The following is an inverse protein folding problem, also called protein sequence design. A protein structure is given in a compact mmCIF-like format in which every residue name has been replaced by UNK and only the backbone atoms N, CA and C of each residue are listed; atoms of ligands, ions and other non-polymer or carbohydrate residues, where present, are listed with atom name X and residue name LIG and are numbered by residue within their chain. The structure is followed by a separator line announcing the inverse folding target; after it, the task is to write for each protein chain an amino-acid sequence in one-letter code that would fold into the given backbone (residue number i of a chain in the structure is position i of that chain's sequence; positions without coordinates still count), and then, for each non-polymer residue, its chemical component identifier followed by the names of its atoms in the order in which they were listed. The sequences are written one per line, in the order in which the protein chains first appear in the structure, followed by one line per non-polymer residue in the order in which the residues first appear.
data_IF_360137489950
#
_entry.id   IF_360137489950
#
_cell.length_a   1.000
_cell.length_b   1.000
_cell.length_c   1.000
_cell.angle_alpha   90.00
_cell.angle_beta   90.00
_cell.angle_gamma   90.00
#
_symmetry.space_group_name_H-M   'P 1'
#
loop_
_entity.id
_entity.type
_entity.pdbx_description
1 polymer ?
#
# COMPACT_ATOMS: atom_id res chain seq x y z
N UNK A 1 -16.06 20.80 22.08
CA UNK A 1 -16.81 20.99 20.88
C UNK A 1 -16.78 21.86 19.83
N UNK A 2 -16.59 22.94 20.21
CA UNK A 2 -16.38 24.02 19.71
C UNK A 2 -14.84 23.78 18.58
N UNK A 3 -13.71 23.40 19.67
CA UNK A 3 -12.49 22.76 18.53
C UNK A 3 -12.39 22.00 17.90
N UNK A 4 -13.32 21.31 17.60
CA UNK A 4 -13.64 19.77 16.67
C UNK A 4 -13.84 20.89 15.29
N UNK A 5 -14.77 21.86 15.26
CA UNK A 5 -15.61 22.32 14.03
C UNK A 5 -14.42 23.21 13.40
N UNK A 6 -12.89 24.12 14.05
CA UNK A 6 -12.29 24.73 13.77
C UNK A 6 -10.88 23.43 13.41
N UNK A 7 -11.27 22.22 13.72
CA UNK A 7 -9.77 21.53 13.05
C UNK A 7 -9.89 21.23 11.60
N UNK A 8 -11.32 20.85 11.48
CA UNK A 8 -11.98 20.27 10.16
C UNK A 8 -11.82 21.55 9.25
N UNK A 9 -12.06 22.77 9.47
CA UNK A 9 -11.72 23.87 8.70
C UNK A 9 -10.31 24.28 8.08
N UNK A 10 -9.72 24.30 9.43
CA UNK A 10 -8.28 24.18 9.08
C UNK A 10 -7.41 22.97 8.27
N UNK A 11 -7.71 21.25 8.44
CA UNK A 11 -7.25 20.19 7.79
C UNK A 11 -7.50 20.57 6.72
N UNK A 12 -8.94 20.68 5.76
CA UNK A 12 -9.44 20.94 4.39
C UNK A 12 -8.60 22.54 3.78
N UNK A 13 -8.03 23.31 4.81
CA UNK A 13 -7.05 24.20 3.95
C UNK A 13 -5.79 23.56 3.52
N UNK A 14 -5.48 23.02 4.78
CA UNK A 14 -4.00 22.40 4.90
C UNK A 14 -3.54 21.34 3.95
N UNK A 15 -4.47 20.71 3.01
CA UNK A 15 -5.01 19.77 2.10
C UNK A 15 -4.92 20.40 1.32
N UNK A 16 -5.77 21.24 0.61
CA UNK A 16 -5.64 22.08 -0.26
C UNK A 16 -3.95 22.68 -0.47
N UNK A 17 -3.68 23.77 0.08
CA UNK A 17 -2.15 24.10 -0.32
C UNK A 17 -1.48 23.44 -0.09
N UNK A 18 -0.69 21.81 0.72
CA UNK A 18 -0.39 20.65 0.45
C UNK A 18 -0.32 19.73 -0.32
N UNK A 19 -0.83 19.36 -1.30
CA UNK A 19 -1.63 19.24 -2.43
C UNK A 19 -0.56 19.49 -3.32
N UNK A 20 -0.83 20.91 -3.30
CA UNK A 20 0.48 21.55 -4.62
C UNK A 20 1.42 22.04 -4.40
N UNK A 21 2.14 21.58 -2.85
CA UNK A 21 3.26 21.66 -2.64
C UNK A 21 3.99 20.26 -2.57
N UNK A 22 2.91 19.55 -2.22
CA UNK A 22 4.04 17.95 -2.25
C UNK A 22 4.03 17.53 -4.06
N UNK A 23 3.94 17.76 -4.69
CA UNK A 23 3.53 17.26 -6.45
C UNK A 23 3.30 15.81 -6.03
N UNK A 24 2.34 15.87 -5.58
CA UNK A 24 1.08 15.11 -5.94
C UNK A 24 0.63 15.03 -6.96
N UNK A 25 1.06 15.83 -8.41
CA UNK A 25 1.06 15.81 -9.66
C UNK A 25 1.03 13.96 -10.35
N UNK A 26 0.41 13.32 -10.79
CA UNK A 26 0.84 12.23 -11.62
C UNK A 26 1.72 12.93 -12.90
N UNK A 27 2.70 12.56 -12.74
CA UNK A 27 3.63 12.75 -13.73
C UNK A 27 4.35 11.32 -14.61
N UNK A 28 4.09 11.29 -15.96
CA UNK A 28 3.61 9.86 -16.59
C UNK A 28 4.32 10.60 -17.94
N UNK A 29 5.22 10.10 -18.94
CA UNK A 29 6.00 10.09 -20.25
C UNK A 29 5.20 8.89 -21.02
N UNK A 30 5.08 9.02 -22.38
CA UNK A 30 4.00 8.15 -22.90
C UNK A 30 4.84 6.37 -23.01
N UNK A 31 6.31 6.73 -22.67
CA UNK A 31 6.69 5.52 -22.28
C UNK A 31 6.76 4.78 -21.10
N UNK A 32 6.00 5.17 -20.28
CA UNK A 32 5.54 4.72 -18.70
C UNK A 32 4.55 3.36 -19.12
N UNK A 33 5.17 2.25 -18.40
CA UNK A 33 4.24 0.97 -18.55
C UNK A 33 4.39 0.31 -16.80
N UNK A 34 3.09 0.31 -16.19
CA UNK A 34 3.12 -0.43 -15.10
C UNK A 34 3.23 -1.72 -15.47
N UNK A 35 4.23 -2.27 -15.01
CA UNK A 35 4.57 -3.80 -15.09
C UNK A 35 3.94 -4.31 -13.91
N UNK A 36 3.31 -5.45 -14.01
CA UNK A 36 2.37 -6.20 -13.46
C UNK A 36 3.65 -8.26 -13.27
N UNK A 37 3.08 -8.24 -11.76
CA UNK A 37 4.26 -9.28 -11.59
C UNK A 37 3.33 -11.09 -12.61
N UNK A 38 4.16 -11.67 -13.11
CA UNK A 38 3.69 -12.92 -13.67
C UNK A 38 2.86 -14.05 -13.20
N UNK A 39 3.44 -14.13 -11.01
CA UNK A 39 2.67 -14.57 -10.44
C UNK A 39 1.62 -14.46 -9.70
N UNK A 40 1.22 -13.17 -10.06
CA UNK A 40 0.11 -12.41 -9.31
C UNK A 40 -1.42 -13.10 -10.31
N UNK A 41 -2.35 -14.05 -9.46
CA UNK A 41 -3.27 -14.67 -10.07
C UNK A 41 -4.39 -13.81 -10.28
N UNK A 42 -4.36 -13.28 -9.81
CA UNK A 42 -5.53 -11.87 -9.83
C UNK A 42 -5.00 -10.26 -9.91
N UNK A 43 -5.04 -10.08 -11.22
CA UNK A 43 -4.17 -8.76 -11.23
C UNK A 43 -5.49 -8.02 -11.37
N UNK A 44 -5.13 -6.17 -10.80
CA UNK A 44 -5.76 -5.47 -10.80
C UNK A 44 -6.05 -5.14 -12.55
N UNK A 45 -7.59 -4.59 -12.61
CA UNK A 45 -8.09 -4.09 -14.75
C UNK A 45 -7.23 -2.96 -14.36
N UNK A 46 -6.26 -2.15 -14.68
CA UNK A 46 -5.81 -0.73 -14.68
C UNK A 46 -5.92 -0.86 -16.09
N UNK A 47 -7.00 0.20 -16.81
CA UNK A 47 -7.68 0.28 -18.08
C UNK A 47 -7.33 1.17 -18.28
N UNK A 48 -6.79 2.90 -18.11
CA UNK A 48 -6.49 3.98 -18.36
C UNK A 48 -5.31 4.45 -18.16
N UNK A 49 -4.08 3.15 -18.43
CA UNK A 49 -2.45 3.07 -18.24
C UNK A 49 -2.02 1.83 -18.96
N UNK A 50 -0.76 1.89 -19.54
CA UNK A 50 -0.28 0.86 -19.98
C UNK A 50 0.35 0.05 -19.00
N UNK A 51 0.15 -1.56 -19.27
CA UNK A 51 0.51 -2.31 -18.37
C UNK A 51 1.05 -3.72 -19.18
N UNK A 52 2.62 -4.23 -18.69
CA UNK A 52 3.05 -5.72 -19.29
C UNK A 52 2.98 -6.56 -18.00
N UNK A 53 2.54 -7.66 -18.16
CA UNK A 53 2.97 -9.00 -17.88
C UNK A 53 4.77 -9.31 -17.67
N UNK A 54 5.22 -9.18 -16.37
CA UNK A 54 6.76 -9.19 -16.31
C UNK A 54 7.18 -10.36 -15.13
N UNK A 55 8.25 -11.02 -15.09
CA UNK A 55 8.29 -11.52 -13.94
C UNK A 55 9.15 -10.26 -13.34
N UNK A 56 8.71 -10.00 -11.65
CA UNK A 56 9.45 -8.90 -10.97
C UNK A 56 10.20 -9.80 -9.87
N UNK A 57 11.40 -8.90 -9.21
CA UNK A 57 11.90 -9.52 -8.31
C UNK A 57 11.11 -9.02 -6.86
N UNK A 58 10.38 -8.14 -6.92
CA UNK A 58 9.41 -7.99 -5.75
C UNK A 58 7.98 -7.42 -5.95
N UNK A 59 7.14 -7.74 -5.01
CA UNK A 59 5.64 -7.37 -4.92
C UNK A 59 5.00 -7.40 -6.37
N UNK A 60 4.31 -6.85 -6.19
CA UNK A 60 3.40 -6.98 -7.32
C UNK A 60 2.98 -6.60 -8.40
N UNK A 61 3.15 -5.21 -8.50
CA UNK A 61 3.66 -3.71 -8.74
C UNK A 61 4.66 -3.13 -9.19
N UNK A 62 5.16 -2.10 -10.18
CA UNK A 62 6.03 -1.87 -10.50
C UNK A 62 6.20 -0.69 -11.66
N UNK A 63 6.39 0.35 -11.55
CA UNK A 63 6.64 1.30 -13.02
C UNK A 63 8.04 0.74 -13.88
N UNK A 64 7.70 0.87 -15.17
CA UNK A 64 9.30 -0.05 -15.84
C UNK A 64 10.42 1.28 -15.54
N UNK A 65 10.55 2.59 -15.37
CA UNK A 65 11.19 3.64 -14.76
C UNK A 65 11.44 3.65 -13.33
N UNK A 66 12.01 2.79 -12.75
CA UNK A 66 12.00 2.44 -11.77
C UNK A 66 12.77 3.36 -11.13
N UNK A 67 13.44 4.44 -11.45
CA UNK A 67 14.44 5.28 -10.70
C UNK A 67 13.65 6.54 -10.99
N UNK A 68 12.87 7.09 -11.36
CA UNK A 68 11.07 7.89 -11.24
C UNK A 68 10.78 7.53 -10.05
N UNK A 69 10.30 6.31 -9.60
CA UNK A 69 9.55 6.15 -8.56
C UNK A 69 10.62 5.56 -7.24
N UNK A 70 11.77 5.59 -7.63
CA UNK A 70 12.98 5.49 -6.61
C UNK A 70 12.74 4.33 -5.83
N UNK A 71 12.45 3.26 -6.90
CA UNK A 71 12.62 1.42 -6.81
C UNK A 71 11.31 1.14 -6.28
N UNK A 72 10.46 1.72 -6.34
CA UNK A 72 8.67 1.46 -5.39
C UNK A 72 7.94 -0.04 -6.03
N UNK A 73 8.13 -0.47 -5.09
CA UNK A 73 7.32 -2.12 -5.68
C UNK A 73 5.78 -1.87 -4.77
N UNK A 74 5.02 -2.51 -5.45
CA UNK A 74 3.56 -2.63 -4.36
C UNK A 74 3.30 -4.03 -3.85
N UNK A 75 3.02 -4.96 -2.69
CA UNK A 75 2.68 -5.86 -3.05
C UNK A 75 1.04 -5.68 -2.82
N UNK A 76 0.65 -6.37 -3.01
CA UNK A 76 -1.10 -6.48 -3.13
C UNK A 76 -1.40 -7.56 -2.23
N UNK A 77 -2.37 -7.22 -1.19
CA UNK A 77 -2.67 -8.48 -0.08
C UNK A 77 -4.33 -8.55 0.05
N UNK A 78 -4.66 -9.34 -0.44
CA UNK A 78 -6.47 -9.68 0.65
C UNK A 78 -6.24 -9.54 2.04
N UNK A 79 -6.94 -9.78 2.57
CA UNK A 79 -7.00 -10.08 4.62
C UNK A 79 -6.73 -11.27 4.45
N UNK A 80 -7.22 -12.57 4.21
CA UNK A 80 -6.68 -13.83 4.19
C UNK A 80 -5.29 -14.16 3.90
N UNK A 81 -4.92 -13.43 3.27
CA UNK A 81 -3.47 -13.13 2.35
C UNK A 81 -2.27 -12.70 3.23
N UNK A 82 -2.95 -11.51 4.18
CA UNK A 82 -2.07 -10.47 4.92
C UNK A 82 -2.36 -11.60 6.32
N UNK A 83 -3.43 -12.19 6.90
CA UNK A 83 -3.56 -13.35 7.75
C UNK A 83 -2.00 -14.57 7.76
N UNK A 84 -2.09 -14.68 6.33
CA UNK A 84 -1.24 -15.51 6.20
C UNK A 84 0.17 -15.67 6.15
N UNK A 85 0.43 -14.13 5.30
CA UNK A 85 1.84 -13.84 5.17
C UNK A 85 2.18 -13.25 6.91
N UNK A 86 1.32 -13.13 7.70
CA UNK A 86 1.86 -12.71 9.00
C UNK A 86 1.63 -13.00 10.50
N UNK A 87 1.05 -14.25 9.82
CA UNK A 87 1.37 -15.61 10.89
C UNK A 87 1.89 -16.25 10.34
N UNK A 88 2.00 -17.78 10.00
CA UNK A 88 2.49 -18.87 9.40
C UNK A 88 3.35 -18.35 8.37
N UNK A 89 3.57 -17.14 7.18
CA UNK A 89 4.23 -16.57 6.65
C UNK A 89 5.08 -15.73 6.86
N UNK A 90 5.38 -15.11 8.38
CA UNK A 90 6.01 -14.07 8.77
C UNK A 90 7.74 -14.38 8.31
N UNK A 91 8.44 -15.10 8.78
CA UNK A 91 9.62 -15.10 8.58
C UNK A 91 10.24 -15.28 7.31
N UNK A 92 9.30 -15.86 6.40
CA UNK A 92 9.64 -15.90 4.73
C UNK A 92 9.55 -14.03 4.06
N UNK A 93 7.72 -13.39 4.68
CA UNK A 93 8.18 -12.35 4.20
C UNK A 93 9.15 -11.52 4.73
N UNK A 94 9.65 -11.90 6.19
CA UNK A 94 10.53 -11.01 6.48
C UNK A 94 12.34 -10.86 5.86
N UNK A 95 11.96 -12.27 5.30
CA UNK A 95 13.41 -12.08 4.56
C UNK A 95 12.95 -11.52 2.77
N UNK A 96 11.74 -11.64 2.34
CA UNK A 96 11.47 -10.83 1.43
C UNK A 96 12.04 -9.85 1.35
N UNK A 97 11.48 -8.68 2.26
CA UNK A 97 11.58 -7.37 2.81
C UNK A 97 13.24 -6.97 3.19
N UNK A 98 13.91 -8.37 3.52
CA UNK A 98 15.11 -7.82 3.81
C UNK A 98 15.85 -8.25 2.45
N UNK A 99 15.68 -8.84 1.46
CA UNK A 99 16.33 -8.71 -0.18
C UNK A 99 15.69 -8.15 -0.94
N UNK A 100 14.76 -7.25 -0.56
CA UNK A 100 14.36 -5.53 -1.09
C UNK A 100 14.97 -4.63 -0.62
N UNK A 101 15.48 -4.88 1.16
CA UNK A 101 16.39 -3.38 1.75
C UNK A 101 18.12 -3.35 0.87
N UNK A 102 18.03 -4.92 0.55
CA UNK A 102 19.75 -5.17 0.10
C UNK A 102 19.99 -4.14 -1.26
N UNK A 103 18.62 -4.11 -1.96
CA UNK A 103 18.48 -3.70 -3.29
C UNK A 103 17.98 -1.82 -3.78
N UNK A 104 18.14 -1.79 -2.56
CA UNK A 104 17.12 -0.27 -2.23
C UNK A 104 15.50 -0.27 -2.61
N UNK A 105 15.14 -1.15 -2.41
CA UNK A 105 13.73 -1.05 -3.08
C UNK A 105 12.81 -0.92 -2.08
N UNK A 106 12.20 0.18 -2.07
CA UNK A 106 10.96 0.58 -1.22
C UNK A 106 9.77 -0.40 -1.50
N UNK A 107 9.00 -1.12 -0.58
CA UNK A 107 8.04 -2.10 -0.39
C UNK A 107 6.45 -1.52 0.33
N UNK A 108 5.73 -1.16 -1.03
CA UNK A 108 4.28 -0.69 -0.35
C UNK A 108 3.36 -1.87 -0.13
N UNK A 109 2.74 -1.96 1.25
CA UNK A 109 1.95 -3.26 1.31
C UNK A 109 0.67 -3.01 1.20
N UNK A 110 -0.21 -2.62 0.28
CA UNK A 110 -1.45 -2.07 -0.40
C UNK A 110 -2.61 -3.46 0.03
N UNK A 111 -3.41 -3.38 1.05
CA UNK A 111 -4.07 -3.87 1.69
C UNK A 111 -5.64 -3.74 0.94
N UNK A 112 -6.79 -4.54 0.38
CA UNK A 112 -7.73 -4.36 0.02
C UNK A 112 -8.97 -4.33 0.86
N UNK A 113 -8.84 -3.75 2.25
CA UNK A 113 -9.58 -3.29 3.29
C UNK A 113 -8.82 -2.03 3.75
N UNK A 114 -10.25 -1.34 4.17
CA UNK A 114 -10.36 -0.65 5.19
C UNK A 114 -9.59 -0.63 6.81
N UNK A 115 -8.94 -0.23 7.49
CA UNK A 115 -8.07 -0.41 8.34
C UNK A 115 -8.79 -0.57 9.50
N UNK A 116 -9.31 -0.10 9.83
CA UNK A 116 -10.74 -0.53 11.13
C UNK A 116 -11.59 -1.63 10.66
N UNK A 117 -11.44 -1.93 9.62
CA UNK A 117 -12.46 -3.49 9.17
C UNK A 117 -10.85 -4.75 9.63
N UNK A 118 -9.51 -4.31 8.98
CA UNK A 118 -8.35 -5.09 9.28
C UNK A 118 -8.28 -5.35 10.86
N UNK A 119 -8.82 -4.26 11.50
CA UNK A 119 -8.49 -4.64 12.93
C UNK A 119 -9.55 -5.51 14.00
N UNK A 120 -10.74 -5.72 12.85
CA UNK A 120 -11.38 -6.40 13.31
C UNK A 120 -11.65 -7.32 12.38
N UNK A 121 -10.83 -8.06 11.81
CA UNK A 121 -11.54 -8.75 10.80
C UNK A 121 -11.50 -10.52 11.26
N UNK A 122 -11.69 -10.90 12.27
CA UNK A 122 -12.21 -11.71 13.09
C UNK A 122 -13.59 -11.89 12.85
N UNK A 123 -14.84 -10.52 12.83
CA UNK A 123 -15.77 -10.32 12.38
C UNK A 123 -15.91 -10.04 10.77
N UNK A 124 -15.43 -10.47 10.21
CA UNK A 124 -15.49 -10.28 8.41
C UNK A 124 -16.11 -12.33 8.23
N UNK A 125 -17.48 -11.89 7.52
CA UNK A 125 -17.80 -13.55 6.91
C UNK A 125 -17.04 -14.43 6.69
N UNK A 126 -16.35 -13.87 6.20
CA UNK A 126 -15.28 -15.18 5.78
C UNK A 126 -13.98 -15.63 6.24
N UNK A 127 -13.22 -14.50 6.85
CA UNK A 127 -12.43 -15.36 7.46
C UNK A 127 -13.12 -15.72 8.91
N UNK A 128 -14.62 -15.49 9.20
CA UNK A 128 -14.71 -15.90 11.02
C UNK A 128 -15.27 -17.45 9.92
N UNK A 129 -15.81 -17.70 8.81
CA UNK A 129 -16.16 -19.02 8.62
C UNK A 129 -14.79 -20.18 8.38
N UNK A 130 -13.58 -19.73 8.54
CA UNK A 130 -12.24 -19.87 8.43
C UNK A 130 -12.01 -21.03 9.56
N UNK A 131 -12.56 -20.32 10.89
CA UNK A 131 -12.09 -20.94 12.02
C UNK A 131 -10.49 -20.24 12.62
N UNK A 132 -10.02 -19.31 12.45
CA UNK A 132 -9.14 -18.85 12.38
C UNK A 132 -8.85 -18.79 14.11
N UNK A 133 -7.43 -19.30 14.51
CA UNK A 133 -7.40 -18.68 15.98
C UNK A 133 -6.41 -17.35 15.81
N UNK A 134 -5.81 -17.10 14.95
CA UNK A 134 -5.33 -15.79 14.83
C UNK A 134 -6.37 -14.91 15.16
N UNK A 135 -5.86 -13.81 15.49
CA UNK A 135 -6.16 -12.60 16.10
C UNK A 135 -6.00 -11.27 15.70
N UNK A 136 -6.65 -10.17 15.51
CA UNK A 136 -6.82 -9.14 14.94
C UNK A 136 -4.91 -8.43 15.58
N UNK A 137 -4.96 -8.48 17.61
CA UNK A 137 -4.16 -8.01 17.84
C UNK A 137 -2.82 -8.47 17.68
N UNK A 138 -2.87 -9.80 17.36
CA UNK A 138 -1.23 -10.80 16.78
C UNK A 138 -1.10 -9.99 15.62
N UNK A 139 -1.90 -10.35 14.36
CA UNK A 139 -1.32 -9.83 13.55
C UNK A 139 -1.17 -8.02 13.57
N UNK A 140 -1.55 -7.49 14.15
CA UNK A 140 -1.25 -5.90 13.72
C UNK A 140 -0.24 -5.83 15.26
N UNK A 141 0.14 -6.63 15.71
CA UNK A 141 2.03 -6.58 16.64
C UNK A 141 2.73 -6.57 15.42
N UNK A 142 2.50 -8.03 14.48
CA UNK A 142 3.71 -8.72 13.57
C UNK A 142 3.50 -6.95 12.70
N UNK A 143 2.85 -6.33 12.39
CA UNK A 143 2.57 -5.44 11.35
C UNK A 143 3.71 -3.73 12.18
N UNK A 144 3.47 -3.66 13.49
CA UNK A 144 4.23 -3.11 14.28
C UNK A 144 6.00 -3.15 14.25
N UNK A 145 5.89 -4.91 14.27
CA UNK A 145 7.31 -5.01 14.42
C UNK A 145 7.80 -5.11 13.01
N UNK A 146 7.41 -5.14 12.01
CA UNK A 146 7.96 -5.07 10.47
C UNK A 146 8.46 -3.66 10.48
N UNK A 147 7.47 -2.41 10.77
CA UNK A 147 7.84 -0.78 10.63
C UNK A 147 8.58 -1.09 11.33
N UNK A 148 8.89 -1.15 12.38
CA UNK A 148 9.98 -1.03 13.72
C UNK A 148 11.32 -1.14 12.46
N UNK A 149 11.38 -2.40 12.36
CA UNK A 149 12.50 -3.31 11.60
C UNK A 149 13.05 -2.39 10.61
N UNK A 150 11.89 -2.22 9.41
CA UNK A 150 12.06 -2.08 8.25
C UNK A 150 11.98 -0.42 7.75
N UNK A 151 12.63 0.14 7.73
CA UNK A 151 12.11 1.86 7.33
C UNK A 151 11.98 1.98 5.94
N UNK A 152 11.95 1.35 4.55
CA UNK A 152 11.83 0.99 3.40
C UNK A 152 10.43 0.51 3.15
N UNK A 153 9.33 0.24 4.21
CA UNK A 153 8.39 -0.43 3.89
C UNK A 153 6.59 0.46 4.66
N UNK A 154 6.09 0.05 4.01
CA UNK A 154 4.50 0.76 4.75
C UNK A 154 3.66 -0.24 4.02
N UNK A 155 2.72 -0.08 5.36
CA UNK A 155 1.24 -1.14 4.82
C UNK A 155 0.22 0.44 4.84
N UNK A 156 -0.56 0.28 3.85
CA UNK A 156 -1.33 1.07 3.31
C UNK A 156 -2.83 0.15 3.11
N UNK A 157 -4.04 0.84 3.76
CA UNK A 157 -5.02 -0.06 3.98
C UNK A 157 -6.40 0.64 3.35
N UNK A 158 -6.81 0.55 2.20
CA UNK A 158 -7.63 1.27 1.31
C UNK A 158 -9.47 0.30 1.55
N UNK A 159 -9.95 1.21 0.46
CA UNK A 159 -11.37 0.66 0.74
C UNK A 159 -11.73 -0.08 -0.66
N UNK A 160 -11.23 -1.31 -0.64
CA UNK A 160 -11.42 -2.75 -1.77
C UNK A 160 -10.77 -2.55 -2.59
N UNK A 161 -11.11 -3.34 -4.18
CA UNK A 161 -9.78 -3.68 -4.72
C UNK A 161 -10.06 -2.59 -5.82
N UNK A 162 -11.31 -2.00 -6.08
CA UNK A 162 -11.20 -0.32 -7.07
C UNK A 162 -10.51 0.37 -6.64
N UNK A 163 -10.07 0.74 -5.14
CA UNK A 163 -9.84 1.59 -4.83
C UNK A 163 -7.94 1.56 -4.46
N UNK A 164 -7.81 0.40 -4.95
CA UNK A 164 -6.13 -0.40 -5.50
C UNK A 164 -5.70 -0.11 -6.71
N UNK A 165 -7.14 -0.52 -7.73
CA UNK A 165 -6.46 0.57 -8.81
C UNK A 165 -6.03 1.74 -8.95
N UNK A 166 -6.69 2.69 -8.43
CA UNK A 166 -6.51 4.42 -8.08
C UNK A 166 -5.43 4.18 -7.43
N UNK A 167 -4.97 3.79 -6.49
CA UNK A 167 -3.96 4.13 -5.62
C UNK A 167 -2.62 3.59 -6.32
N UNK A 168 -2.78 2.19 -6.56
CA UNK A 168 -1.15 1.65 -7.58
C UNK A 168 -0.84 2.32 -9.28
N UNK A 169 -1.67 3.52 -9.23
CA UNK A 169 -1.48 4.51 -10.50
C UNK A 169 -1.13 5.94 -9.75
N UNK A 170 -1.43 6.02 -8.45
CA UNK A 170 -1.28 7.27 -7.92
C UNK A 170 0.25 7.44 -7.00
N UNK A 171 0.22 6.10 -6.37
CA UNK A 171 1.67 5.77 -5.89
C UNK A 171 3.05 5.77 -6.86
N UNK A 172 2.78 4.90 -8.28
CA UNK A 172 3.94 4.58 -9.33
C UNK A 172 3.94 5.56 -10.32
N UNK A 173 2.84 7.03 -9.98
CA UNK A 173 2.98 8.07 -11.07
C UNK A 173 3.13 9.61 -10.40
N UNK A 174 3.21 9.32 -8.79
CA UNK A 174 3.54 10.48 -8.72
C UNK A 174 4.68 10.65 -7.62
N UNK A 175 6.25 11.51 -8.03
CA UNK A 175 7.54 11.40 -7.23
C UNK A 175 7.61 11.75 -5.46
N UNK A 176 7.85 10.79 -5.24
CA UNK A 176 8.77 10.79 -3.81
C UNK A 176 7.74 10.69 -2.65
N UNK A 177 6.23 10.16 -3.09
CA UNK A 177 5.36 10.61 -1.40
C UNK A 177 5.49 9.68 -0.49
N UNK A 178 5.86 8.46 -1.09
CA UNK A 178 5.86 7.11 -0.05
C UNK A 178 7.36 7.34 0.66
N UNK A 179 8.40 8.23 0.61
CA UNK A 179 9.50 8.44 1.42
C UNK A 179 9.04 9.40 2.58
N UNK A 180 8.80 10.40 2.22
CA UNK A 180 8.51 11.79 2.84
C UNK A 180 7.77 11.62 3.81
N UNK A 181 6.40 10.89 4.00
CA UNK A 181 5.06 10.99 4.84
C UNK A 181 4.22 9.42 4.98
N UNK A 182 3.67 9.20 5.93
CA UNK A 182 2.47 8.04 6.72
C UNK A 182 1.92 8.35 5.47
N UNK A 183 1.64 6.96 4.24
CA UNK A 183 0.51 6.74 3.34
C UNK A 183 -0.72 6.83 3.61
N UNK A 184 -0.99 5.80 4.80
CA UNK A 184 -1.94 5.40 5.64
C UNK A 184 -2.72 7.12 5.75
N UNK A 185 -1.87 7.97 6.56
CA UNK A 185 -2.59 9.31 7.23
C UNK A 185 -2.75 10.21 5.79
N UNK A 186 -1.97 9.85 4.55
CA UNK A 186 -2.45 10.95 3.31
C UNK A 186 -3.41 9.91 2.72
N UNK A 187 -4.09 8.86 2.58
CA UNK A 187 -5.05 8.14 2.42
C UNK A 187 -6.35 9.04 3.15
N UNK A 188 -6.49 8.39 4.36
CA UNK A 188 -7.34 9.01 5.59
C UNK A 188 -7.41 10.42 5.21
N UNK A 189 -6.55 11.05 4.77
CA UNK A 189 -6.92 12.67 4.74
C UNK A 189 -6.86 13.57 3.24
N UNK A 190 -7.56 12.32 2.75
CA UNK A 190 -8.07 12.28 1.07
C UNK A 190 -6.85 12.52 0.19
N UNK A 191 -5.78 12.85 0.49
CA UNK A 191 -4.68 13.37 -0.34
C UNK A 191 -3.86 12.26 -0.98
N UNK A 192 -4.44 11.01 -1.25
CA UNK A 192 -4.48 10.35 -2.38
C UNK A 192 -5.20 10.14 -3.09
#
# INVERSE_FOLDING_TARGET
LCEEIGFENKLSYVQASKIESLGLKEEFDEDHVIYVDSREQNPLQIKDFPTEVKGLKFGDYCLNDRKKTGNCYIERKSVPDLIGTLSSGLERFEKEIERAAEENAYLVILVERKLEECLAFNKLPYVYKKNTRVTPDFIFHNVRGLLQKFPHIQFLFVNGRKECVRIVKKLLLTKILRTKFDLQLAYDLNLL
#
